data_IF_347736533610
#
_entry.id   IF_347736533610
#
_cell.length_a   1.000
_cell.length_b   1.000
_cell.length_c   1.000
_cell.angle_alpha   90.00
_cell.angle_beta   90.00
_cell.angle_gamma   90.00
#
_symmetry.space_group_name_H-M   'P 1'
#
loop_
_entity.id
_entity.type
_entity.pdbx_description
1 polymer ?
#
# COMPACT_ATOMS: atom_id res chain seq x y z
N UNK A 1 3.12 -9.37 15.18
CA UNK A 1 3.96 -9.08 14.12
C UNK A 1 5.05 -10.28 15.83
N UNK A 2 5.09 -11.31 14.75
CA UNK A 2 6.92 -12.01 15.79
C UNK A 2 7.59 -10.76 15.79
N UNK A 3 8.79 -11.16 16.57
CA UNK A 3 9.59 -9.73 16.43
C UNK A 3 10.50 -10.16 15.00
N UNK A 4 10.84 -9.07 14.84
CA UNK A 4 11.87 -9.08 13.45
C UNK A 4 13.05 -9.48 13.28
N UNK A 5 13.32 -10.03 14.27
CA UNK A 5 14.81 -10.60 14.84
C UNK A 5 14.24 -12.04 14.83
N UNK A 6 12.85 -12.61 15.12
CA UNK A 6 12.39 -14.28 14.93
C UNK A 6 11.95 -13.75 13.91
N UNK A 7 11.60 -13.28 12.74
CA UNK A 7 11.23 -13.67 11.52
C UNK A 7 11.98 -13.27 10.74
N UNK A 8 13.23 -12.59 10.75
CA UNK A 8 14.36 -12.96 9.87
C UNK A 8 15.15 -14.32 10.31
N UNK A 9 15.07 -14.80 11.34
CA UNK A 9 15.49 -15.93 11.66
C UNK A 9 14.89 -17.28 10.74
N UNK A 10 13.56 -16.95 10.72
CA UNK A 10 12.67 -17.87 9.76
C UNK A 10 12.91 -18.06 8.40
N UNK A 11 13.21 -16.37 8.05
CA UNK A 11 13.04 -15.85 6.33
C UNK A 11 14.50 -15.07 5.95
N UNK A 12 15.80 -15.70 6.56
CA UNK A 12 16.53 -14.74 6.47
C UNK A 12 17.01 -14.39 5.02
N UNK A 13 16.44 -14.59 4.10
CA UNK A 13 16.06 -13.79 2.63
C UNK A 13 14.62 -13.63 2.11
N UNK A 14 14.35 -12.43 3.64
CA UNK A 14 13.10 -11.94 3.63
C UNK A 14 13.65 -10.61 2.91
N UNK A 15 13.00 -9.83 2.39
CA UNK A 15 13.80 -8.63 2.02
C UNK A 15 13.53 -7.34 3.07
N UNK A 16 14.64 -6.34 3.15
CA UNK A 16 14.28 -5.43 4.18
C UNK A 16 13.32 -4.32 4.11
N UNK A 17 13.11 -3.39 5.00
CA UNK A 17 12.26 -2.75 4.53
C UNK A 17 11.27 -3.07 4.02
N UNK A 18 10.01 -3.78 4.63
CA UNK A 18 9.04 -4.19 3.84
C UNK A 18 8.04 -3.05 4.30
N UNK A 19 6.98 -2.66 3.45
CA UNK A 19 6.11 -1.85 3.97
C UNK A 19 5.48 -1.86 5.44
N UNK A 20 5.43 -3.32 5.16
CA UNK A 20 4.45 -3.62 6.63
C UNK A 20 5.22 -3.50 8.07
N UNK A 21 6.66 -3.34 7.75
CA UNK A 21 7.81 -3.18 8.98
C UNK A 21 7.69 -1.61 9.71
N UNK A 22 7.32 -1.18 10.60
CA UNK A 22 7.13 -0.43 11.40
C UNK A 22 5.95 -0.22 12.18
N UNK A 23 4.57 -0.82 11.49
CA UNK A 23 2.96 -0.87 11.62
C UNK A 23 3.27 -1.19 13.19
N UNK A 24 2.74 -0.62 13.94
CA UNK A 24 3.20 -0.58 15.47
C UNK A 24 2.17 -2.18 15.78
N UNK A 25 3.08 -3.05 16.51
CA UNK A 25 1.98 -3.85 16.75
C UNK A 25 0.64 -3.60 17.65
N UNK A 26 -0.60 -4.37 17.67
CA UNK A 26 -1.48 -4.24 18.06
C UNK A 26 -1.78 -4.55 19.52
N UNK A 27 -0.99 -3.64 19.96
CA UNK A 27 -0.67 -3.97 21.66
C UNK A 27 -1.03 -2.30 22.26
N UNK A 28 -1.37 -1.91 23.02
CA UNK A 28 -1.91 -1.05 23.89
C UNK A 28 -1.00 0.32 24.32
N UNK A 29 0.56 -0.99 24.95
CA UNK A 29 1.47 -0.47 25.71
C UNK A 29 2.50 0.24 24.79
N UNK A 30 2.71 0.38 23.31
CA UNK A 30 3.76 0.86 22.66
C UNK A 30 3.75 2.50 22.15
N UNK A 31 2.54 2.75 22.83
CA UNK A 31 2.16 4.52 21.56
C UNK A 31 2.77 5.55 22.90
N UNK A 32 3.54 5.44 23.86
CA UNK A 32 4.15 6.35 24.79
C UNK A 32 5.29 7.14 24.52
N UNK A 33 5.92 6.85 23.14
CA UNK A 33 7.19 7.40 22.53
C UNK A 33 7.66 8.36 21.88
N UNK A 34 6.24 7.96 21.08
CA UNK A 34 6.30 9.07 19.95
C UNK A 34 5.33 10.48 19.58
N UNK A 35 4.81 10.71 20.89
CA UNK A 35 4.05 11.74 21.26
C UNK A 35 4.47 13.25 21.43
N UNK A 36 6.29 13.45 20.46
CA UNK A 36 6.78 14.76 20.41
C UNK A 36 5.70 15.71 19.51
N UNK A 37 5.01 16.81 20.44
CA UNK A 37 4.18 17.54 20.37
C UNK A 37 3.73 17.64 18.71
N UNK A 38 3.08 17.21 18.34
CA UNK A 38 2.46 17.50 17.13
C UNK A 38 0.87 18.07 17.80
N UNK A 39 0.96 19.46 17.02
CA UNK A 39 -0.22 19.76 17.01
C UNK A 39 -0.84 20.13 16.04
N UNK A 40 -2.25 19.79 16.30
CA UNK A 40 -3.23 20.15 15.21
C UNK A 40 -2.99 21.48 15.05
N UNK A 41 -2.85 21.14 13.59
CA UNK A 41 -2.68 22.72 12.57
C UNK A 41 -3.80 22.58 11.77
N UNK A 42 -4.97 23.51 12.71
CA UNK A 42 -6.18 24.07 11.75
C UNK A 42 -5.63 24.68 10.62
N UNK A 43 -6.03 24.03 9.34
CA UNK A 43 -5.25 24.83 8.45
C UNK A 43 -6.02 25.03 6.65
N UNK A 44 -7.73 24.19 6.72
CA UNK A 44 -8.09 24.21 5.28
C UNK A 44 -9.26 24.28 5.72
N UNK A 45 -9.95 25.66 5.01
CA UNK A 45 -11.46 25.80 4.85
C UNK A 45 -12.14 24.97 4.34
N UNK A 46 -11.59 24.16 3.43
CA UNK A 46 -12.48 23.46 2.16
C UNK A 46 -11.66 22.43 1.85
N UNK A 47 -10.81 21.35 2.60
CA UNK A 47 -10.44 20.50 2.36
C UNK A 47 -10.74 19.35 0.62
N UNK A 48 -10.21 19.12 -0.32
CA UNK A 48 -10.01 18.34 -1.53
C UNK A 48 -9.00 17.66 -1.25
N UNK A 49 -9.47 15.90 -1.74
CA UNK A 49 -8.08 15.03 -1.80
C UNK A 49 -7.71 15.22 -3.62
N UNK A 50 -6.74 14.91 -3.74
CA UNK A 50 -6.41 14.58 -5.40
C UNK A 50 -6.80 13.23 -5.45
N UNK A 51 -7.42 13.45 -6.73
CA UNK A 51 -7.75 12.07 -7.49
C UNK A 51 -6.66 11.25 -7.94
N UNK A 52 -7.00 9.89 -7.64
CA UNK A 52 -6.75 8.43 -7.99
C UNK A 52 -6.65 8.10 -9.42
N UNK A 53 -7.24 8.81 -10.49
CA UNK A 53 -7.68 8.68 -11.72
C UNK A 53 -7.59 9.23 -12.71
N UNK A 54 -8.57 10.58 -11.74
CA UNK A 54 -8.88 11.63 -13.22
C UNK A 54 -7.75 12.62 -13.33
N UNK A 55 -7.87 13.12 -14.43
CA UNK A 55 -7.14 14.08 -15.09
C UNK A 55 -5.42 13.78 -15.07
N UNK A 56 -4.28 14.91 -15.99
CA UNK A 56 -3.36 14.25 -16.21
C UNK A 56 -2.77 14.47 -14.90
N UNK A 57 -1.46 13.24 -14.83
CA UNK A 57 -0.32 13.40 -13.71
C UNK A 57 0.36 14.55 -13.68
N UNK A 58 0.47 15.82 -13.45
CA UNK A 58 1.08 17.08 -13.82
C UNK A 58 1.96 17.20 -12.52
N UNK A 59 2.06 16.65 -11.37
CA UNK A 59 2.94 16.32 -10.26
C UNK A 59 2.75 15.50 -9.66
N UNK A 60 3.79 14.45 -8.75
CA UNK A 60 4.33 13.39 -8.38
C UNK A 60 5.82 14.09 -7.52
N UNK A 61 4.59 12.84 -6.02
CA UNK A 61 6.40 12.94 -5.48
C UNK A 61 6.97 11.25 -5.57
N UNK A 62 8.03 11.24 -5.40
CA UNK A 62 8.71 9.94 -5.65
C UNK A 62 10.05 10.31 -4.09
N UNK A 63 9.96 9.40 -3.59
CA UNK A 63 11.39 9.43 -2.28
C UNK A 63 12.45 7.73 -2.43
N UNK A 64 13.67 8.61 -2.74
CA UNK A 64 14.65 7.67 -3.31
C UNK A 64 15.55 7.49 -2.27
N UNK A 65 15.49 6.21 -1.49
CA UNK A 65 16.54 6.09 -0.31
C UNK A 65 18.12 5.61 -0.82
N UNK A 66 19.34 6.17 -0.27
CA UNK A 66 20.34 5.85 -0.65
C UNK A 66 20.56 4.38 -0.89
N UNK A 67 20.37 3.43 -0.05
CA UNK A 67 20.21 2.47 0.41
C UNK A 67 19.80 1.56 -1.04
N UNK A 68 18.89 2.28 -1.74
CA UNK A 68 17.59 1.67 -2.57
C UNK A 68 18.21 1.88 -4.13
N UNK A 69 18.99 3.26 -4.35
CA UNK A 69 19.47 4.18 -5.45
C UNK A 69 20.79 3.02 -6.18
N UNK A 70 21.22 2.04 -5.54
CA UNK A 70 22.22 1.47 -5.68
C UNK A 70 22.06 -0.32 -6.10
N UNK A 71 20.44 -0.64 -5.72
CA UNK A 71 19.83 -1.84 -5.57
C UNK A 71 19.76 -2.24 -6.98
N UNK A 72 20.38 -3.35 -7.79
CA UNK A 72 20.44 -3.49 -9.08
C UNK A 72 19.09 -3.88 -9.09
N UNK A 73 17.81 -4.59 -8.37
CA UNK A 73 16.74 -5.46 -8.26
C UNK A 73 15.56 -4.28 -7.98
N UNK A 74 15.63 -2.60 -7.61
CA UNK A 74 14.76 -2.12 -7.55
C UNK A 74 15.02 -0.64 -8.38
N UNK A 75 16.42 -0.70 -9.09
CA UNK A 75 16.40 0.67 -10.16
C UNK A 75 16.14 0.50 -11.00
N UNK A 76 15.92 -0.98 -11.98
CA UNK A 76 14.91 -0.76 -13.21
C UNK A 76 13.30 -0.45 -13.12
N UNK A 77 12.70 -0.97 -12.23
CA UNK A 77 11.47 -0.58 -11.67
C UNK A 77 11.41 1.32 -11.53
N UNK A 78 12.04 1.63 -10.83
CA UNK A 78 11.97 3.51 -10.35
C UNK A 78 12.45 3.88 -11.81
N UNK A 79 13.39 3.69 -12.71
CA UNK A 79 13.80 4.12 -14.11
C UNK A 79 13.08 3.93 -15.20
N UNK A 80 12.36 2.82 -15.05
CA UNK A 80 11.12 2.25 -15.97
C UNK A 80 9.42 3.35 -15.60
N UNK A 81 9.10 3.42 -14.21
CA UNK A 81 8.07 4.69 -13.46
C UNK A 81 8.68 5.95 -14.66
N UNK A 82 9.69 6.28 -14.06
CA UNK A 82 10.18 7.46 -14.25
C UNK A 82 10.28 7.55 -16.07
N UNK A 83 10.64 6.57 -16.70
CA UNK A 83 10.99 6.81 -18.23
C UNK A 83 9.08 6.67 -18.80
N UNK A 84 8.63 6.40 -17.96
CA UNK A 84 7.02 5.96 -18.81
C UNK A 84 6.51 7.45 -18.30
N UNK A 85 6.47 7.96 -17.31
CA UNK A 85 5.78 9.13 -16.97
C UNK A 85 6.09 10.29 -18.39
N UNK A 86 4.81 11.37 -18.57
CA UNK A 86 5.56 12.19 -19.87
C UNK A 86 6.51 13.14 -19.41
N UNK A 87 6.84 13.49 -20.81
CA UNK A 87 7.71 14.62 -20.67
C UNK A 87 7.10 15.96 -20.22
N UNK A 88 7.18 16.85 -19.30
CA UNK A 88 6.66 17.85 -18.87
C UNK A 88 5.81 17.53 -17.01
N UNK A 89 5.63 16.66 -16.66
CA UNK A 89 5.23 16.36 -15.58
C UNK A 89 6.26 16.64 -14.72
N UNK A 90 5.95 16.89 -13.53
CA UNK A 90 6.65 18.01 -12.72
C UNK A 90 6.91 16.95 -11.47
N UNK A 91 8.00 16.78 -10.74
CA UNK A 91 7.98 15.98 -9.90
C UNK A 91 9.09 16.44 -8.44
N UNK A 92 8.38 16.31 -7.48
CA UNK A 92 8.93 16.37 -6.02
C UNK A 92 9.66 15.41 -5.26
N UNK A 93 11.24 15.39 -5.45
CA UNK A 93 12.13 14.13 -5.22
C UNK A 93 12.85 13.97 -3.91
N UNK A 94 12.49 13.37 -3.03
CA UNK A 94 13.12 13.32 -2.01
C UNK A 94 13.73 12.44 -2.20
N UNK A 95 15.16 12.61 -1.29
CA UNK A 95 16.22 12.21 -1.74
C UNK A 95 17.44 12.42 -0.35
N UNK A 96 18.27 11.24 -0.27
CA UNK A 96 19.00 11.13 0.89
C UNK A 96 20.42 12.88 -0.14
N UNK A 97 21.29 13.16 0.77
CA UNK A 97 22.31 13.82 0.11
C UNK A 97 23.02 13.18 -1.01
N UNK A 98 23.38 12.12 -0.37
CA UNK A 98 24.46 11.73 -1.30
C UNK A 98 24.10 11.19 -2.58
N UNK A 99 23.14 10.86 -2.73
CA UNK A 99 22.18 9.99 -3.80
C UNK A 99 21.44 11.02 -5.18
N UNK A 100 21.95 12.63 -4.70
CA UNK A 100 21.75 13.51 -5.26
C UNK A 100 21.74 13.40 -6.94
N UNK A 101 23.23 12.84 -7.38
CA UNK A 101 23.73 12.79 -8.64
C UNK A 101 22.99 11.24 -9.06
N UNK A 102 23.22 10.36 -9.02
CA UNK A 102 22.61 9.53 -9.06
C UNK A 102 20.94 9.45 -9.73
N UNK A 103 20.02 9.97 -9.08
CA UNK A 103 18.74 10.52 -8.92
C UNK A 103 18.50 11.21 -10.10
N UNK A 104 19.04 12.46 -9.73
CA UNK A 104 19.02 13.60 -11.53
C UNK A 104 19.28 13.30 -12.61
N UNK A 105 20.29 12.09 -12.64
CA UNK A 105 20.74 11.35 -13.80
C UNK A 105 19.64 10.13 -14.11
N UNK A 106 18.58 9.49 -13.62
CA UNK A 106 17.55 9.27 -14.02
C UNK A 106 16.84 10.14 -14.89
N UNK A 107 16.19 10.86 -14.16
CA UNK A 107 15.31 11.76 -14.70
C UNK A 107 16.30 12.93 -15.88
N UNK A 108 17.00 12.82 -15.91
CA UNK A 108 17.90 13.00 -17.20
C UNK A 108 17.78 12.89 -18.42
N UNK A 109 18.23 11.00 -17.81
CA UNK A 109 18.23 10.41 -18.91
C UNK A 109 16.77 9.95 -19.80
N UNK A 110 15.39 10.07 -18.89
CA UNK A 110 14.10 9.73 -19.26
C UNK A 110 13.89 11.13 -20.21
N UNK A 111 14.74 12.14 -20.23
CA UNK A 111 13.89 13.38 -21.09
C UNK A 111 13.54 14.16 -20.14
N UNK A 112 13.41 14.15 -18.63
CA UNK A 112 12.93 15.17 -17.97
C UNK A 112 13.69 16.58 -17.94
N UNK A 113 13.38 17.39 -17.85
CA UNK A 113 14.35 18.72 -17.70
C UNK A 113 14.77 19.04 -15.91
N UNK A 114 15.59 19.81 -15.99
CA UNK A 114 15.88 20.10 -14.32
C UNK A 114 14.57 20.85 -14.26
N UNK A 115 14.37 22.12 -14.63
CA UNK A 115 12.95 22.97 -14.04
C UNK A 115 12.16 21.77 -13.71
N UNK A 116 11.64 20.92 -13.58
CA UNK A 116 10.34 20.13 -13.58
C UNK A 116 10.99 19.31 -12.64
N UNK A 117 11.98 19.60 -11.92
CA UNK A 117 12.37 18.76 -10.42
C UNK A 117 12.73 19.60 -9.17
N UNK A 118 11.77 19.42 -8.24
CA UNK A 118 12.03 19.93 -7.15
C UNK A 118 12.42 18.61 -6.19
N UNK A 119 13.66 19.06 -5.75
CA UNK A 119 14.58 18.42 -5.10
C UNK A 119 14.65 18.54 -3.57
N UNK A 120 14.41 17.49 -2.95
CA UNK A 120 14.08 17.98 -1.35
C UNK A 120 15.03 16.93 -0.93
N UNK A 121 16.43 17.59 0.05
CA UNK A 121 17.48 16.77 0.64
C UNK A 121 17.33 16.43 1.61
N UNK A 122 17.62 15.35 2.20
CA UNK A 122 17.48 14.75 3.71
C UNK A 122 18.70 13.98 3.97
N UNK A 123 18.87 14.43 5.38
CA UNK A 123 20.35 13.85 5.53
C UNK A 123 21.16 12.54 5.55
N UNK A 124 22.02 12.02 4.86
CA UNK A 124 22.13 10.29 4.77
C UNK A 124 22.07 9.88 6.22
N UNK A 125 21.98 10.38 7.43
CA UNK A 125 22.26 9.56 8.92
C UNK A 125 20.44 9.54 8.97
N UNK A 126 19.32 10.05 7.89
CA UNK A 126 17.87 9.93 7.99
C UNK A 126 17.58 8.74 7.01
N UNK A 127 17.37 7.75 7.70
CA UNK A 127 16.46 6.43 7.30
C UNK A 127 15.58 6.94 6.64
N UNK A 128 15.24 6.98 5.63
CA UNK A 128 13.70 7.07 4.51
C UNK A 128 13.70 5.45 4.18
N UNK A 129 12.14 5.49 4.18
CA UNK A 129 11.53 4.44 2.83
C UNK A 129 11.52 4.71 1.20
N UNK A 130 10.99 4.23 0.67
CA UNK A 130 10.56 4.26 -0.99
C UNK A 130 9.06 4.24 -0.90
N UNK A 131 8.26 4.36 -0.23
CA UNK A 131 6.91 4.38 0.36
C UNK A 131 6.36 5.53 0.76
N UNK A 132 6.08 6.76 -0.42
CA UNK A 132 5.96 8.08 -0.60
C UNK A 132 4.30 8.08 -0.17
N UNK A 133 4.27 6.90 -0.79
CA UNK A 133 1.96 6.86 -0.68
C UNK A 133 1.07 7.14 0.77
N UNK A 134 2.62 6.56 1.90
CA UNK A 134 1.53 5.78 3.16
C UNK A 134 1.72 6.96 4.30
N UNK A 135 2.56 8.07 4.40
CA UNK A 135 2.58 8.32 5.24
C UNK A 135 1.65 9.81 5.18
N UNK A 136 1.31 9.91 4.78
CA UNK A 136 0.67 11.06 4.24
C UNK A 136 -0.64 11.02 3.02
N UNK A 137 -1.62 12.31 3.07
CA UNK A 137 -2.37 12.43 2.01
C UNK A 137 -2.13 14.04 1.35
N UNK A 138 -2.23 13.59 -0.08
CA UNK A 138 -2.27 15.03 -0.58
C UNK A 138 -3.34 15.60 -0.83
N UNK A 139 -3.62 17.09 -0.67
CA UNK A 139 -5.34 17.71 -0.46
C UNK A 139 -4.69 18.80 -1.58
N UNK A 140 -6.11 19.69 -1.86
CA UNK A 140 -5.69 21.26 -1.86
C UNK A 140 -6.79 21.95 -0.94
N UNK A 141 -6.62 23.14 -0.82
CA UNK A 141 -7.86 23.92 0.00
C UNK A 141 -8.47 24.85 -1.27
N UNK A 142 -9.68 24.21 -1.54
CA UNK A 142 -10.62 25.03 -2.44
C UNK A 142 -10.81 26.08 -2.44
N UNK A 143 -10.40 26.76 -1.28
CA UNK A 143 -10.78 28.33 -0.79
C UNK A 143 -9.63 29.40 -1.43
N UNK A 144 -8.34 28.83 -1.59
CA UNK A 144 -7.19 29.55 -2.33
C UNK A 144 -6.35 28.64 -3.24
N UNK A 145 -6.97 27.55 -3.36
CA UNK A 145 -6.31 26.59 -4.57
C UNK A 145 -4.54 26.20 -3.58
N UNK A 146 -4.34 26.41 -2.24
CA UNK A 146 -3.21 25.75 -1.73
C UNK A 146 -2.81 24.32 -1.11
N UNK A 147 -1.87 23.73 -1.75
CA UNK A 147 -1.28 22.43 -1.54
C UNK A 147 -0.68 21.91 -0.40
N UNK A 148 -1.52 20.67 -0.04
CA UNK A 148 -0.97 20.27 1.16
C UNK A 148 -0.88 19.14 0.99
N UNK A 149 0.65 18.15 2.18
CA UNK A 149 0.70 17.26 2.77
C UNK A 149 0.44 16.82 4.37
N UNK A 150 -0.91 15.67 4.22
CA UNK A 150 -1.88 15.87 5.54
C UNK A 150 -1.07 14.83 5.99
N UNK A 151 -0.64 14.82 7.28
CA UNK A 151 -0.25 13.45 7.86
C UNK A 151 -1.46 13.17 9.37
N UNK A 152 -1.43 11.52 8.84
CA UNK A 152 -2.22 11.26 10.20
C UNK A 152 -1.83 12.11 11.60
N UNK A 153 -2.91 11.30 12.60
CA UNK A 153 -2.11 11.81 14.14
C UNK A 153 -1.03 11.20 14.31
N UNK A 154 -0.05 9.90 14.26
CA UNK A 154 0.44 9.36 14.53
C UNK A 154 0.39 8.44 13.15
N UNK A 155 2.24 8.03 12.81
CA UNK A 155 2.58 7.64 11.72
C UNK A 155 3.98 7.00 12.16
N UNK A 156 4.60 5.44 11.86
CA UNK A 156 5.77 5.35 12.76
C UNK A 156 6.37 4.67 12.09
N UNK A 157 7.29 4.99 11.03
CA UNK A 157 7.76 4.55 9.96
C UNK A 157 9.16 4.85 9.63
N UNK A 158 10.23 4.06 10.54
CA UNK A 158 11.37 4.79 10.05
C UNK A 158 11.42 6.85 10.25
N UNK A 159 12.22 7.10 9.04
CA UNK A 159 12.37 8.50 9.20
C UNK A 159 11.14 9.50 8.53
N UNK A 160 9.99 8.45 7.95
CA UNK A 160 9.06 9.17 6.79
C UNK A 160 8.04 9.66 7.54
N UNK A 161 8.31 10.01 8.54
CA UNK A 161 7.11 11.32 9.93
C UNK A 161 8.19 12.80 9.29
N UNK A 162 9.45 12.82 8.53
CA UNK A 162 9.83 14.02 8.52
C UNK A 162 9.77 14.19 6.78
N UNK A 163 9.29 13.48 6.10
CA UNK A 163 8.97 14.24 4.57
C UNK A 163 8.22 15.14 4.35
N UNK A 164 7.13 15.32 5.07
CA UNK A 164 6.02 16.35 4.88
C UNK A 164 6.79 18.05 5.06
N UNK A 165 7.35 17.57 6.37
CA UNK A 165 8.02 19.15 6.59
C UNK A 165 9.27 19.34 5.84
N UNK A 166 9.90 18.06 5.07
CA UNK A 166 11.16 18.45 4.36
C UNK A 166 10.28 19.15 3.09
N UNK A 167 9.80 18.35 2.82
CA UNK A 167 8.96 19.20 1.37
C UNK A 167 8.06 20.67 1.58
N UNK A 168 7.92 20.84 2.62
CA UNK A 168 7.21 22.47 2.91
C UNK A 168 8.13 23.03 2.97
N UNK A 169 9.35 23.09 3.35
CA UNK A 169 10.56 23.76 3.27
C UNK A 169 11.23 23.73 1.79
N UNK A 170 11.06 23.40 0.93
CA UNK A 170 11.33 23.33 -0.31
C UNK A 170 10.52 23.45 -1.40
N UNK A 171 9.44 23.17 -1.14
CA UNK A 171 8.09 23.84 -2.48
C UNK A 171 7.00 24.62 -1.76
N UNK A 172 6.24 24.52 -2.96
CA UNK A 172 5.09 25.58 -2.10
C UNK A 172 3.70 24.67 -1.41
N UNK A 173 4.20 23.47 -0.79
CA UNK A 173 3.08 22.68 0.05
C UNK A 173 3.36 22.85 0.96
N UNK A 174 1.93 22.77 2.00
CA UNK A 174 2.18 23.10 3.30
C UNK A 174 2.07 21.49 3.80
N UNK A 175 2.64 21.35 5.42
CA UNK A 175 2.63 20.34 6.06
C UNK A 175 1.78 20.56 7.01
N UNK A 176 0.89 19.82 6.97
CA UNK A 176 -0.42 20.07 8.14
C UNK A 176 -0.55 18.39 8.95
N UNK A 177 -1.58 18.41 10.22
CA UNK A 177 -2.23 17.31 10.19
C UNK A 177 -3.28 17.35 11.13
N UNK A 178 -3.78 15.97 10.65
CA UNK A 178 -5.21 15.69 11.22
C UNK A 178 -5.77 14.65 12.37
N UNK A 179 -6.18 15.07 13.15
CA UNK A 179 -6.44 13.99 14.34
C UNK A 179 -6.69 12.87 14.39
N UNK A 180 -7.23 11.90 13.21
CA UNK A 180 -7.68 11.01 12.22
C UNK A 180 -5.99 9.92 12.27
N UNK A 181 -6.73 8.66 12.33
CA UNK A 181 -5.41 7.91 11.45
C UNK A 181 -5.78 6.94 9.48
N UNK A 182 -4.93 7.19 9.25
CA UNK A 182 -4.67 7.05 7.62
C UNK A 182 -3.56 6.13 7.45
N UNK A 183 -3.24 6.00 6.03
CA UNK A 183 -2.34 6.10 5.43
C UNK A 183 -2.82 6.03 3.73
N UNK A 184 -1.92 6.63 3.63
CA UNK A 184 -2.53 7.14 1.73
C UNK A 184 -2.30 5.93 0.34
N UNK A 185 -1.87 4.70 0.60
CA UNK A 185 -1.82 3.70 -0.12
C UNK A 185 -3.45 3.02 0.28
N UNK A 186 -4.04 3.37 1.57
CA UNK A 186 -4.85 3.15 2.26
C UNK A 186 -6.09 3.97 1.89
N UNK A 187 -6.57 4.92 1.17
CA UNK A 187 -7.06 5.70 0.30
C UNK A 187 -7.13 5.69 -1.28
N UNK A 188 -8.77 5.52 -1.92
CA UNK A 188 -8.46 6.08 -3.32
C UNK A 188 -9.45 7.19 -3.80
N UNK A 189 -9.15 8.05 -4.89
CA UNK A 189 -10.23 8.95 -4.41
C UNK A 189 -10.72 8.95 -6.05
N UNK A 190 -12.70 9.35 -6.07
CA UNK A 190 -12.86 9.07 -7.31
C UNK A 190 -13.91 10.29 -7.27
N UNK A 191 -15.05 10.69 -8.33
CA UNK A 191 -15.28 12.08 -8.52
C UNK A 191 -15.80 12.70 -7.42
N UNK A 192 -17.22 11.97 -6.31
CA UNK A 192 -18.25 12.11 -5.58
C UNK A 192 -17.85 11.76 -4.09
N UNK A 193 -16.89 10.58 -4.06
CA UNK A 193 -16.71 10.00 -3.37
C UNK A 193 -14.96 8.94 -2.99
N UNK A 194 -14.96 8.91 -1.43
CA UNK A 194 -13.30 8.27 -1.63
C UNK A 194 -13.29 7.11 -0.75
N UNK A 195 -12.75 6.43 -1.29
CA UNK A 195 -12.34 4.98 -0.78
C UNK A 195 -11.62 5.13 0.54
N UNK A 196 -11.41 4.51 1.80
CA UNK A 196 -10.80 4.46 3.07
C UNK A 196 -11.01 2.71 3.24
N UNK A 197 -9.86 1.39 3.39
CA UNK A 197 -9.65 0.73 3.73
C UNK A 197 -10.56 0.82 5.36
N UNK A 198 -10.76 -0.03 5.74
CA UNK A 198 -11.83 -0.47 7.34
C UNK A 198 -11.04 -0.46 8.89
N UNK A 199 -9.23 -0.77 8.21
CA UNK A 199 -8.37 -0.89 9.33
C UNK A 199 -8.11 0.46 10.16
N UNK A 200 -7.69 1.13 8.91
CA UNK A 200 -7.23 2.83 9.51
C UNK A 200 -8.53 3.60 10.39
N UNK A 201 -9.58 3.36 9.36
CA UNK A 201 -11.07 3.66 10.39
C UNK A 201 -11.15 2.83 11.75
N UNK A 202 -11.07 1.82 11.72
CA UNK A 202 -11.14 1.06 12.89
C UNK A 202 -10.06 1.69 13.93
N UNK A 203 -8.83 1.98 13.92
CA UNK A 203 -8.19 2.24 14.43
C UNK A 203 -8.37 4.11 15.13
N UNK A 204 -8.57 4.90 13.73
CA UNK A 204 -9.11 5.95 14.48
C UNK A 204 -10.28 6.08 15.71
N UNK A 205 -11.35 5.01 15.23
CA UNK A 205 -12.55 4.10 16.45
C UNK A 205 -11.43 4.20 17.44
N UNK A 206 -10.25 3.14 17.69
CA UNK A 206 -9.49 3.32 18.61
C UNK A 206 -8.85 4.31 19.89
N UNK A 207 -8.08 5.12 18.81
CA UNK A 207 -7.81 6.61 19.18
C UNK A 207 -8.36 7.25 19.91
N UNK A 208 -9.93 7.49 19.34
CA UNK A 208 -10.88 7.90 20.39
C UNK A 208 -11.57 7.38 21.89
N UNK A 209 -11.63 6.00 21.15
CA UNK A 209 -11.95 5.21 22.79
C UNK A 209 -11.43 5.57 24.00
N UNK A 210 -9.98 5.50 23.30
CA UNK A 210 -8.95 5.61 24.81
C UNK A 210 -8.46 6.61 24.81
N UNK A 211 -9.77 7.77 24.49
CA UNK A 211 -9.51 9.42 24.71
C UNK A 211 -8.06 9.75 24.89
N UNK A 212 -6.97 9.72 23.76
CA UNK A 212 -6.01 10.34 24.15
C UNK A 212 -5.85 11.60 23.05
N UNK A 213 -5.28 12.80 23.54
CA UNK A 213 -5.27 13.95 22.42
C UNK A 213 -5.36 13.26 21.16
N UNK A 214 -5.62 14.29 20.09
CA UNK A 214 -6.29 15.66 20.34
C UNK A 214 -7.23 15.99 20.43
N UNK A 215 -8.27 15.20 20.31
CA UNK A 215 -9.81 15.08 20.29
C UNK A 215 -10.37 14.11 21.27
N UNK A 216 -11.59 14.57 21.84
CA UNK A 216 -12.20 13.59 22.56
C UNK A 216 -13.92 14.17 22.06
N UNK A 217 -14.41 12.55 21.93
CA UNK A 217 -15.71 12.59 21.29
C UNK A 217 -16.85 13.35 22.23
N UNK A 218 -17.20 14.31 21.87
CA UNK A 218 -18.80 15.56 22.45
C UNK A 218 -20.02 14.19 23.06
N UNK A 219 -20.15 14.68 24.44
CA UNK A 219 -21.05 14.47 24.95
C UNK A 219 -22.09 13.53 24.17
N UNK A 220 -22.57 12.20 24.29
CA UNK A 220 -23.90 12.21 23.64
C UNK A 220 -23.78 11.63 21.74
N UNK A 221 -22.82 12.05 21.68
CA UNK A 221 -22.64 11.70 20.01
C UNK A 221 -21.85 10.75 19.60
N UNK A 222 -22.12 9.93 18.59
CA UNK A 222 -21.41 8.45 17.72
C UNK A 222 -20.35 8.47 18.05
N UNK A 223 -20.10 7.66 18.38
CA UNK A 223 -18.14 7.59 17.58
C UNK A 223 -17.65 7.73 16.40
N UNK A 224 -18.62 6.87 15.12
CA UNK A 224 -19.01 6.73 14.02
C UNK A 224 -19.32 7.77 13.64
N UNK A 225 -19.90 8.84 13.89
CA UNK A 225 -20.21 9.92 13.85
C UNK A 225 -19.02 10.69 13.28
N UNK A 226 -18.98 10.68 14.53
CA UNK A 226 -17.86 12.18 15.47
C UNK A 226 -16.92 11.75 14.76
N UNK A 227 -16.05 10.37 13.67
CA UNK A 227 -15.03 10.30 13.10
C UNK A 227 -15.00 10.44 11.97
N UNK A 228 -16.23 10.09 11.20
CA UNK A 228 -16.86 10.67 10.09
C UNK A 228 -16.34 11.85 9.75
N UNK A 229 -16.96 12.74 11.17
CA UNK A 229 -17.37 14.26 10.84
C UNK A 229 -15.57 14.88 10.77
N UNK A 230 -14.62 14.31 11.43
CA UNK A 230 -13.34 14.35 11.43
C UNK A 230 -12.40 14.44 9.98
N UNK A 231 -12.93 13.09 9.32
CA UNK A 231 -12.50 13.12 8.19
C UNK A 231 -12.87 14.18 6.90
N UNK A 232 -14.09 14.29 7.21
CA UNK A 232 -14.86 15.37 6.42
C UNK A 232 -14.19 16.52 6.68
N UNK A 233 -14.01 17.26 8.10
CA UNK A 233 -13.06 18.19 8.37
C UNK A 233 -11.98 18.37 8.05
N UNK A 234 -10.78 17.55 8.41
CA UNK A 234 -9.65 17.66 7.40
C UNK A 234 -8.82 16.97 6.93
N UNK A 235 -9.74 16.04 5.91
CA UNK A 235 -9.27 15.12 4.74
C UNK A 235 -10.13 15.59 3.04
N UNK A 236 -11.02 15.51 3.47
CA UNK A 236 -12.21 15.48 2.28
C UNK A 236 -13.64 16.53 2.60
N UNK A 237 -13.98 17.42 2.66
CA UNK A 237 -15.14 17.95 2.97
C UNK A 237 -16.12 17.79 1.72
N UNK A 238 -16.24 17.42 0.55
CA UNK A 238 -17.18 17.36 -0.22
C UNK A 238 -17.40 16.11 -0.74
N UNK A 239 -16.54 14.88 -0.32
CA UNK A 239 -16.93 13.66 -1.15
C UNK A 239 -17.23 12.94 -0.08
N UNK A 240 -18.19 12.10 -0.07
CA UNK A 240 -18.76 10.43 0.41
C UNK A 240 -17.50 9.18 0.95
N UNK A 241 -16.70 9.71 2.24
CA UNK A 241 -16.14 8.56 2.67
C UNK A 241 -16.58 7.37 2.75
N UNK A 242 -16.61 6.50 2.12
CA UNK A 242 -16.48 4.61 1.43
C UNK A 242 -15.87 3.67 2.32
N UNK A 243 -16.18 3.23 3.15
CA UNK A 243 -15.02 2.35 4.26
C UNK A 243 -15.24 1.11 3.25
N UNK A 244 -14.09 0.28 2.76
CA UNK A 244 -13.73 -0.84 2.46
C UNK A 244 -13.29 -2.00 3.29
N UNK A 245 -14.16 -2.94 3.45
CA UNK A 245 -13.72 -4.08 4.30
C UNK A 245 -15.04 -4.95 4.58
N UNK A 246 -14.44 -5.85 5.54
CA UNK A 246 -15.32 -6.75 6.33
C UNK A 246 -15.93 -5.85 7.73
N UNK A 247 -17.55 -5.99 7.86
CA UNK A 247 -17.89 -5.15 8.95
C UNK A 247 -17.35 -5.97 10.86
N UNK A 248 -16.27 -7.43 10.41
CA UNK A 248 -16.01 -8.24 11.69
C UNK A 248 -14.76 -8.62 10.74
N UNK A 249 -13.78 -8.80 11.83
CA UNK A 249 -12.41 -9.24 11.56
C UNK A 249 -12.69 -10.23 11.07
N UNK A 250 -11.78 -10.73 10.08
CA UNK A 250 -11.14 -11.86 9.04
C UNK A 250 -10.79 -12.87 9.87
N UNK A 251 -11.25 -13.88 9.64
CA UNK A 251 -10.81 -15.15 11.01
C UNK A 251 -9.48 -15.59 9.92
N UNK A 252 -8.42 -14.88 9.83
CA UNK A 252 -7.05 -15.54 9.70
C UNK A 252 -5.88 -15.61 10.88
N UNK A 253 -4.98 -16.98 10.99
CA UNK A 253 -4.46 -17.23 11.89
C UNK A 253 -2.98 -16.81 11.67
N UNK A 254 -2.26 -15.98 11.79
CA UNK A 254 -0.68 -15.88 11.81
C UNK A 254 -0.06 -17.00 10.88
N UNK A 255 -0.26 -18.32 11.39
CA UNK A 255 0.43 -19.40 11.33
C UNK A 255 -0.36 -20.51 10.87
N UNK A 256 -0.21 -21.13 9.73
CA UNK A 256 -1.05 -22.21 9.70
C UNK A 256 -0.22 -23.82 9.02
N UNK A 257 -0.29 -24.60 9.31
CA UNK A 257 0.07 -25.58 9.37
C UNK A 257 -0.94 -26.47 8.42
N UNK A 258 -0.05 -27.35 7.20
CA UNK A 258 -0.07 -27.55 6.08
C UNK A 258 0.83 -29.09 6.08
N UNK A 259 0.06 -30.24 5.18
CA UNK A 259 0.85 -31.45 5.35
C UNK A 259 0.00 -32.19 3.93
N UNK A 260 1.32 -32.18 2.93
CA UNK A 260 0.88 -32.03 1.63
C UNK A 260 1.93 -33.19 1.00
N UNK A 261 1.67 -34.06 -0.07
CA UNK A 261 2.33 -34.97 -0.50
C UNK A 261 4.03 -35.38 0.69
N UNK A 262 3.37 -35.48 2.03
CA UNK A 262 4.32 -36.55 2.73
C UNK A 262 5.15 -35.06 3.33
N UNK A 263 5.07 -33.37 3.15
CA UNK A 263 6.09 -32.95 3.85
C UNK A 263 5.00 -31.94 4.38
N UNK A 264 5.83 -31.94 5.90
CA UNK A 264 5.27 -31.05 7.27
C UNK A 264 5.38 -29.42 6.47
N UNK A 265 4.12 -28.19 6.51
CA UNK A 265 4.72 -27.20 5.98
C UNK A 265 3.90 -26.24 7.27
N UNK A 266 4.98 -24.97 7.11
CA UNK A 266 4.25 -24.14 8.28
C UNK A 266 4.38 -23.03 7.62
N UNK A 267 3.20 -22.11 7.24
CA UNK A 267 3.06 -20.76 6.48
C UNK A 267 2.80 -19.45 7.78
N UNK A 268 3.89 -18.92 7.08
CA UNK A 268 3.34 -17.11 7.64
C UNK A 268 2.36 -16.42 6.65
N UNK A 269 1.64 -16.21 7.75
CA UNK A 269 0.23 -15.47 6.99
C UNK A 269 -0.71 -13.84 7.27
N UNK A 270 0.17 -13.80 8.16
CA UNK A 270 -0.48 -12.52 8.93
C UNK A 270 0.39 -11.07 8.19
N UNK A 271 2.02 -11.81 7.54
CA UNK A 271 2.22 -10.59 6.33
C UNK A 271 1.73 -10.20 5.50
N UNK A 272 1.32 -8.66 5.59
CA UNK A 272 -0.16 -8.02 4.61
C UNK A 272 -0.97 -8.21 4.22
N UNK A 273 -1.87 -9.08 4.90
CA UNK A 273 -3.01 -9.48 5.57
C UNK A 273 -3.68 -8.33 6.50
N UNK A 274 -4.58 -7.25 6.39
CA UNK A 274 -5.48 -7.21 7.36
C UNK A 274 -6.72 -7.15 8.41
N UNK A 275 -6.80 -6.70 9.44
CA UNK A 275 -7.89 -7.15 10.25
C UNK A 275 -9.45 -7.28 9.45
N UNK A 276 -9.52 -6.22 8.75
CA UNK A 276 -11.14 -6.08 8.09
C UNK A 276 -10.97 -5.97 7.09
N UNK A 277 -9.44 -6.11 6.46
CA UNK A 277 -9.87 -6.24 4.75
C UNK A 277 -8.45 -6.99 4.68
N UNK A 278 -8.26 -7.61 3.22
CA UNK A 278 -7.94 -9.24 2.50
C UNK A 278 -6.15 -8.46 2.54
N UNK A 279 -6.34 -7.45 2.13
CA UNK A 279 -4.61 -6.94 2.36
C UNK A 279 -4.96 -5.68 3.01
N UNK A 280 -3.23 -5.15 3.68
CA UNK A 280 -3.11 -4.26 4.64
C UNK A 280 -3.71 -2.99 3.85
N UNK A 281 -3.81 -2.73 2.94
CA UNK A 281 -4.19 -1.23 2.12
C UNK A 281 -4.88 -1.61 0.82
N UNK A 282 -5.80 -1.09 0.54
CA UNK A 282 -6.95 -1.07 -0.74
C UNK A 282 -6.12 -0.72 -2.21
N UNK A 283 -5.46 -0.03 -2.03
CA UNK A 283 -4.38 0.11 -3.39
C UNK A 283 -4.07 -1.17 -3.93
N UNK A 284 -3.61 -2.40 -3.14
CA UNK A 284 -2.95 -3.56 -3.46
C UNK A 284 -4.09 -4.00 -4.21
N UNK A 285 -5.52 -4.08 -4.30
CA UNK A 285 -6.14 -4.49 -4.38
C UNK A 285 -7.71 -4.07 -5.06
N UNK A 286 -7.61 -3.03 -5.07
CA UNK A 286 -8.57 -1.74 -6.12
C UNK A 286 -7.85 -1.05 -6.59
N UNK A 287 -8.47 -1.00 -7.88
CA UNK A 287 -8.46 0.48 -8.64
C UNK A 287 -9.06 1.00 -9.25
N UNK A 288 -9.36 2.36 -8.91
CA UNK A 288 -10.50 3.24 -9.85
C UNK A 288 -9.94 3.19 -11.44
N UNK A 289 -11.23 2.92 -12.33
CA UNK A 289 -10.90 3.29 -13.90
C UNK A 289 -11.38 4.57 -14.48
N UNK A 290 -12.70 4.63 -13.37
CA UNK A 290 -13.21 6.05 -13.65
C UNK A 290 -15.10 5.49 -14.49
N UNK A 291 -15.63 6.57 -15.24
CA UNK A 291 -16.72 5.84 -15.64
C UNK A 291 -16.85 5.43 -17.10
N UNK A 292 -17.33 4.13 -17.00
CA UNK A 292 -18.08 3.12 -18.26
C UNK A 292 -18.63 4.06 -19.06
N UNK A 293 -19.28 2.99 -20.29
CA UNK A 293 -20.11 3.44 -21.59
C UNK A 293 -20.95 4.16 -20.83
N UNK A 294 -21.94 3.39 -19.83
CA UNK A 294 -23.03 3.25 -18.89
C UNK A 294 -23.17 4.34 -18.26
N UNK A 295 -22.31 5.11 -18.09
CA UNK A 295 -21.91 6.14 -17.22
C UNK A 295 -21.46 5.89 -15.48
N UNK A 296 -21.59 4.32 -15.83
CA UNK A 296 -21.20 3.89 -14.47
C UNK A 296 -19.86 4.16 -13.40
N UNK A 297 -19.43 4.53 -12.54
CA UNK A 297 -17.93 4.44 -12.06
C UNK A 297 -17.69 3.20 -11.84
N UNK A 298 -16.59 2.75 -12.53
CA UNK A 298 -16.06 1.41 -12.50
C UNK A 298 -14.64 1.48 -12.04
N UNK A 299 -14.84 0.26 -11.07
CA UNK A 299 -13.39 -0.13 -10.45
C UNK A 299 -13.10 -1.32 -10.12
N UNK A 300 -12.05 -1.56 -10.26
CA UNK A 300 -10.76 -3.03 -10.71
C UNK A 300 -10.85 -3.70 -9.26
N UNK A 301 -12.04 -4.83 -9.16
CA UNK A 301 -11.05 -5.40 -7.76
C UNK A 301 -10.27 -7.02 -7.81
N UNK A 302 -9.18 -6.81 -6.84
CA UNK A 302 -8.67 -8.41 -7.18
C UNK A 302 -9.12 -9.72 -7.23
N UNK A 303 -8.92 -10.65 -8.00
CA UNK A 303 -9.82 -11.86 -7.38
C UNK A 303 -8.39 -12.90 -7.59
N UNK A 304 -8.21 -13.57 -6.32
CA UNK A 304 -7.11 -14.56 -6.61
C UNK A 304 -7.45 -15.99 -6.88
N UNK A 305 -8.73 -16.67 -7.45
CA UNK A 305 -8.81 -17.51 -7.79
C UNK A 305 -8.58 -17.69 -9.21
N UNK A 306 -8.61 -16.25 -10.06
CA UNK A 306 -8.07 -15.99 -11.97
C UNK A 306 -7.10 -16.38 -11.93
N UNK A 307 -6.30 -15.83 -10.85
CA UNK A 307 -4.92 -16.23 -10.52
C UNK A 307 -4.56 -17.64 -10.46
N UNK A 308 -4.95 -18.45 -9.67
CA UNK A 308 -4.80 -19.87 -9.02
C UNK A 308 -5.42 -20.50 -10.33
N UNK A 309 -6.54 -20.04 -10.64
CA UNK A 309 -7.05 -21.00 -12.32
C UNK A 309 -5.83 -21.40 -13.42
N UNK A 310 -5.41 -20.33 -13.51
CA UNK A 310 -4.69 -19.57 -14.76
C UNK A 310 -2.89 -20.24 -14.37
N UNK A 311 -2.07 -20.20 -13.09
CA UNK A 311 -1.39 -20.74 -12.64
C UNK A 311 -1.24 -22.29 -12.22
N UNK A 312 -2.78 -23.09 -12.24
CA UNK A 312 -2.66 -24.53 -11.80
C UNK A 312 -2.25 -24.27 -10.14
N UNK A 313 -2.11 -23.27 -9.47
CA UNK A 313 -1.72 -22.93 -8.21
C UNK A 313 -3.20 -22.87 -6.73
N UNK A 314 -2.87 -22.58 -5.74
CA UNK A 314 -3.90 -22.06 -4.67
C UNK A 314 -3.10 -21.56 -3.52
N UNK A 315 -3.27 -20.49 -2.78
CA UNK A 315 -3.54 -20.49 -1.40
C UNK A 315 -4.43 -20.68 -0.53
N UNK A 316 -3.45 -20.86 0.47
CA UNK A 316 -4.58 -21.19 2.39
C UNK A 316 -4.98 -19.76 2.73
N UNK A 317 -4.29 -18.63 2.04
CA UNK A 317 -4.81 -17.41 1.93
C UNK A 317 -5.46 -16.62 0.96
N UNK A 318 -5.45 -17.56 -0.06
CA UNK A 318 -6.87 -16.64 -1.40
C UNK A 318 -7.63 -15.90 -0.26
N UNK A 319 -8.32 -16.05 0.65
CA UNK A 319 -9.52 -15.08 1.16
C UNK A 319 -10.94 -14.54 -0.04
N UNK A 320 -11.20 -15.58 -0.71
CA UNK A 320 -11.60 -15.52 -2.08
C UNK A 320 -13.34 -14.79 -1.98
N UNK A 321 -13.93 -15.33 -0.62
CA UNK A 321 -15.45 -14.65 -0.18
C UNK A 321 -14.60 -13.38 0.47
N UNK A 322 -13.81 -13.37 1.10
CA UNK A 322 -13.52 -11.47 1.44
C UNK A 322 -13.86 -10.94 0.53
N UNK A 323 -12.62 -10.86 -0.69
CA UNK A 323 -12.79 -10.70 -1.74
C UNK A 323 -14.32 -9.99 -2.43
N UNK A 324 -14.81 -11.32 -2.48
CA UNK A 324 -16.57 -11.25 -3.42
C UNK A 324 -17.00 -10.15 -2.15
N UNK A 325 -17.13 -10.18 -1.07
CA UNK A 325 -17.99 -9.54 -0.12
C UNK A 325 -17.48 -7.95 -0.39
N UNK A 326 -16.18 -7.69 -0.53
CA UNK A 326 -15.80 -6.53 -0.85
C UNK A 326 -16.44 -5.95 -2.09
N UNK A 327 -16.19 -6.58 -3.19
CA UNK A 327 -16.95 -6.73 -4.68
C UNK A 327 -18.74 -6.26 -4.79
N UNK A 328 -19.30 -7.22 -3.80
CA UNK A 328 -20.15 -7.00 -3.67
C UNK A 328 -20.54 -5.87 -3.27
N UNK A 329 -19.86 -5.61 -1.97
CA UNK A 329 -20.49 -4.06 -0.92
C UNK A 329 -20.17 -3.08 -2.28
N UNK A 330 -19.45 -3.14 -2.84
CA UNK A 330 -18.95 -1.73 -3.78
C UNK A 330 -20.00 -1.70 -5.13
N UNK A 331 -20.53 -3.01 -5.11
CA UNK A 331 -22.03 -3.09 -6.29
C UNK A 331 -23.01 -2.38 -5.51
N UNK A 332 -23.23 -2.68 -4.49
CA UNK A 332 -24.25 -2.48 -3.74
C UNK A 332 -24.21 -0.97 -3.82
N UNK A 333 -23.00 -0.29 -4.06
CA UNK A 333 -23.18 1.49 -3.98
C UNK A 333 -23.19 1.69 -5.41
N UNK A 334 -23.76 0.80 -6.12
CA UNK A 334 -23.86 1.25 -7.73
C UNK A 334 -22.62 1.71 -8.62
N UNK A 335 -21.46 0.85 -8.00
CA UNK A 335 -19.96 0.76 -8.81
C UNK A 335 -20.26 -0.18 -9.85
N UNK A 336 -19.93 -0.02 -10.65
CA UNK A 336 -19.80 -1.29 -11.87
C UNK A 336 -18.18 -1.54 -11.48
N UNK A 337 -18.19 -2.94 -10.94
CA UNK A 337 -17.17 -3.89 -10.48
C UNK A 337 -16.72 -4.87 -11.46
N UNK A 338 -15.36 -4.77 -11.75
CA UNK A 338 -14.97 -5.65 -12.93
C UNK A 338 -13.81 -6.69 -11.77
N UNK A 339 -13.47 -7.72 -11.95
CA UNK A 339 -12.03 -8.43 -11.34
C UNK A 339 -11.10 -8.53 -12.25
N UNK A 340 -9.97 -8.84 -11.33
CA UNK A 340 -8.73 -9.07 -12.49
C UNK A 340 -7.34 -9.73 -11.19
N UNK A 341 -6.66 -10.84 -11.90
CA UNK A 341 -5.66 -12.02 -11.25
C UNK A 341 -5.10 -11.35 -10.28
N UNK A 342 -5.06 -11.88 -8.92
CA UNK A 342 -4.55 -11.54 -8.15
C UNK A 342 -3.33 -12.55 -7.39
N UNK A 343 -2.11 -12.61 -7.21
CA UNK A 343 -1.49 -13.66 -7.08
C UNK A 343 -0.98 -13.74 -5.47
N UNK A 344 -0.78 -14.80 -4.79
CA UNK A 344 -0.15 -15.20 -3.33
C UNK A 344 1.13 -16.14 -3.80
N UNK A 345 1.95 -15.51 -3.58
CA UNK A 345 3.74 -15.89 -3.99
C UNK A 345 4.21 -16.36 -3.02
N UNK A 346 4.36 -17.61 -2.54
CA UNK A 346 5.90 -18.00 -1.61
C UNK A 346 6.84 -18.04 -1.94
N UNK A 347 7.33 -17.64 -0.53
CA UNK A 347 9.03 -17.62 -0.35
C UNK A 347 9.21 -18.67 0.76
N UNK A 348 10.18 -19.52 0.35
CA UNK A 348 10.89 -20.50 1.29
C UNK A 348 11.32 -19.64 2.14
N UNK A 349 11.15 -20.57 3.47
CA UNK A 349 11.75 -19.96 4.48
C UNK A 349 13.01 -21.17 5.06
N UNK A 350 13.59 -20.90 5.80
CA UNK A 350 14.60 -22.11 6.49
C UNK A 350 13.63 -23.76 7.06
N UNK A 351 14.32 -24.58 6.71
CA UNK A 351 13.61 -25.57 7.33
C UNK A 351 13.98 -25.99 8.78
N UNK A 352 13.17 -26.72 10.03
CA UNK A 352 13.40 -26.78 11.14
C UNK A 352 13.13 -28.05 11.48
N UNK A 353 13.92 -28.82 12.70
CA UNK A 353 12.85 -30.07 13.21
C UNK A 353 11.53 -29.12 13.95
N UNK A 354 10.56 -29.77 14.40
CA UNK A 354 9.44 -29.26 14.92
C UNK A 354 9.62 -28.75 16.58
N UNK A 355 10.72 -29.65 17.23
CA UNK A 355 11.28 -29.49 18.66
C UNK A 355 11.86 -28.35 18.35
N UNK A 356 12.95 -28.11 17.67
CA UNK A 356 13.67 -26.87 17.29
C UNK A 356 12.46 -25.48 17.10
N UNK A 357 11.28 -25.80 16.45
CA UNK A 357 10.27 -24.53 16.07
C UNK A 357 9.65 -24.79 17.37
N UNK A 358 9.35 -25.59 18.39
CA UNK A 358 8.36 -25.63 19.48
C UNK A 358 9.10 -24.86 20.73
N UNK A 359 10.40 -24.49 20.35
CA UNK A 359 11.53 -23.70 21.48
C UNK A 359 11.53 -22.24 21.03
N UNK A 360 11.43 -22.09 19.36
CA UNK A 360 11.22 -21.06 18.90
C UNK A 360 10.00 -20.21 19.56
N UNK A 361 9.03 -21.14 18.83
CA UNK A 361 7.78 -20.42 18.51
C UNK A 361 6.76 -19.29 19.67
N UNK A 362 6.42 -17.88 18.72
CA UNK A 362 5.57 -17.09 19.73
C UNK A 362 4.50 -18.09 20.18
N UNK A 363 3.42 -17.42 20.83
CA UNK A 363 2.14 -18.00 21.17
C UNK A 363 1.31 -18.49 20.05
N UNK A 364 1.48 -17.53 19.39
CA UNK A 364 0.26 -17.51 18.04
C UNK A 364 0.92 -18.49 16.99
N UNK A 365 1.97 -18.87 17.09
CA UNK A 365 2.40 -20.21 15.99
C UNK A 365 2.48 -21.47 16.89
N UNK A 366 2.16 -21.57 18.31
CA UNK A 366 1.61 -22.82 19.11
C UNK A 366 0.36 -23.89 18.31
N UNK A 367 -0.69 -23.11 18.10
CA UNK A 367 -1.56 -24.02 17.62
C UNK A 367 -1.50 -24.90 16.08
N UNK A 368 -1.03 -24.14 15.43
CA UNK A 368 -0.13 -24.56 14.44
C UNK A 368 0.60 -25.56 14.64
N UNK A 369 1.69 -25.63 15.37
CA UNK A 369 2.81 -26.77 15.82
C UNK A 369 1.77 -28.07 16.12
N UNK A 370 0.87 -27.53 16.99
CA UNK A 370 0.25 -28.52 17.19
C UNK A 370 -0.60 -29.74 16.55
N UNK A 371 -1.13 -29.03 15.36
CA UNK A 371 -1.67 -29.04 14.08
C UNK A 371 -0.93 -29.90 13.35
N UNK A 372 0.37 -29.83 12.91
CA UNK A 372 1.76 -30.76 12.82
C UNK A 372 1.35 -31.95 13.35
N UNK A 373 1.63 -31.86 14.78
CA UNK A 373 2.16 -32.85 15.63
C UNK A 373 0.56 -33.83 15.33
N UNK A 374 -0.34 -33.09 15.41
CA UNK A 374 -1.49 -34.12 15.24
C UNK A 374 -1.82 -35.16 13.85
N UNK A 375 -1.11 -34.25 12.77
CA UNK A 375 -1.32 -34.54 11.24
C UNK A 375 0.07 -35.73 11.42
N UNK A 376 1.23 -36.12 12.55
CA UNK A 376 1.90 -37.01 12.11
C UNK A 376 3.32 -36.62 12.68
N UNK A 377 3.72 -35.38 12.27
CA UNK A 377 5.03 -34.65 12.97
C UNK A 377 6.00 -34.99 14.52
N UNK A 378 6.70 -35.52 14.06
CA UNK A 378 7.99 -35.91 15.74
C UNK A 378 8.74 -34.47 15.59
N UNK A 379 9.48 -34.85 17.04
CA UNK A 379 10.01 -33.96 17.16
C UNK A 379 11.36 -34.21 16.46
N UNK A 380 11.89 -35.14 15.65
CA UNK A 380 12.92 -34.58 14.50
C UNK A 380 12.31 -34.72 12.82
N UNK A 381 10.95 -34.85 13.08
CA UNK A 381 10.43 -34.31 11.79
C UNK A 381 10.86 -32.90 10.97
N UNK A 382 11.27 -32.44 9.86
CA UNK A 382 11.24 -31.46 9.13
C UNK A 382 10.21 -30.98 8.66
N UNK A 383 10.14 -29.54 9.20
CA UNK A 383 9.10 -28.89 8.97
C UNK A 383 9.81 -27.63 7.63
N UNK A 384 9.36 -27.35 7.23
CA UNK A 384 9.59 -26.32 5.55
C UNK A 384 8.50 -25.12 5.84
N UNK A 385 9.22 -23.86 6.29
CA UNK A 385 8.48 -22.64 6.53
C UNK A 385 8.54 -22.39 4.91
N UNK A 386 7.22 -21.53 4.77
CA UNK A 386 6.83 -20.45 3.74
C UNK A 386 5.97 -19.52 4.32
N UNK A 387 6.77 -18.02 3.60
CA UNK A 387 6.08 -16.57 3.74
C UNK A 387 5.08 -16.74 2.15
N UNK A 388 4.45 -15.59 2.36
CA UNK A 388 3.92 -15.17 1.73
C UNK A 388 3.67 -13.64 0.65
N UNK A 389 3.70 -13.40 -0.02
CA UNK A 389 3.70 -12.12 -0.57
C UNK A 389 2.92 -12.15 -1.78
N UNK A 390 2.14 -10.86 -1.89
CA UNK A 390 0.98 -10.01 -2.77
C UNK A 390 1.52 -9.85 -4.34
N UNK A 391 1.46 -10.38 -5.33
CA UNK A 391 1.72 -9.79 -6.44
C UNK A 391 0.18 -9.07 -7.27
N UNK A 392 0.34 -8.51 -7.30
CA UNK A 392 -0.94 -7.15 -8.15
C UNK A 392 -0.79 -6.56 -9.02
N UNK A 393 -1.52 -6.37 -10.21
CA UNK A 393 -1.96 -5.54 -11.06
C UNK A 393 -2.46 -4.61 -11.23
N UNK A 394 -3.39 -4.27 -9.78
CA UNK A 394 -4.03 -2.75 -9.32
C UNK A 394 -3.50 -2.22 -8.60
N UNK A 395 -1.94 -1.96 -7.85
CA UNK A 395 -1.33 -1.42 -7.55
C UNK A 395 -0.38 -0.69 -8.76
N UNK A 396 -1.42 0.16 -10.22
CA UNK A 396 -0.82 0.60 -11.05
C UNK A 396 -1.32 2.10 -10.68
N UNK A 397 -0.56 3.13 -11.54
CA UNK A 397 -0.89 4.70 -11.77
C UNK A 397 -1.69 4.65 -13.01
N UNK A 398 -2.91 5.37 -12.93
CA UNK A 398 -4.07 5.38 -13.99
C UNK A 398 -4.10 7.17 -13.94
N UNK A 399 -4.10 7.55 -15.80
CA UNK A 399 -4.12 8.83 -15.87
C UNK A 399 -5.75 9.09 -17.24
N UNK A 400 -6.23 9.70 -16.85
CA UNK A 400 -7.86 9.75 -17.50
C UNK A 400 -8.11 11.21 -17.47
N UNK A 401 -7.44 11.72 -18.56
CA UNK A 401 -7.26 13.26 -19.03
C UNK A 401 -7.97 13.21 -20.31
N UNK A 402 -8.70 14.66 -20.61
CA UNK A 402 -9.33 14.96 -21.87
C UNK A 402 -8.16 15.65 -22.91
N UNK A 403 -7.70 16.01 -21.77
CA UNK A 403 -6.20 16.51 -23.31
C UNK A 403 -5.25 15.80 -23.52
N UNK A 404 -4.22 14.91 -22.73
CA UNK A 404 -3.41 13.51 -22.96
C UNK A 404 -4.13 11.99 -22.90
N UNK A 405 -5.34 12.07 -22.70
CA UNK A 405 -5.95 10.53 -22.66
C UNK A 405 -5.76 9.52 -21.84
N UNK A 406 -5.97 8.63 -22.02
CA UNK A 406 -6.15 7.45 -20.81
C UNK A 406 -5.06 6.78 -21.36
N UNK A 407 -4.05 6.79 -19.84
CA UNK A 407 -2.97 5.89 -19.86
C UNK A 407 -2.77 4.92 -18.25
N UNK A 408 -2.24 3.96 -18.64
CA UNK A 408 -1.97 3.45 -17.03
C UNK A 408 -0.69 3.05 -17.18
N UNK A 409 -0.28 2.78 -16.06
CA UNK A 409 1.41 2.19 -15.87
C UNK A 409 1.54 1.26 -15.72
N UNK A 410 1.58 0.34 -15.64
CA UNK A 410 1.12 -1.36 -15.02
C UNK A 410 2.36 -2.06 -14.89
N UNK A 411 2.84 -2.05 -14.05
CA UNK A 411 3.70 -3.60 -13.03
C UNK A 411 3.48 -4.29 -13.91
N UNK A 412 4.85 -5.25 -14.10
CA UNK A 412 4.79 -6.45 -14.77
C UNK A 412 5.66 -7.42 -13.95
N UNK A 413 5.63 -9.03 -13.95
CA UNK A 413 6.09 -9.69 -13.26
C UNK A 413 6.74 -11.06 -13.80
N UNK A 414 6.53 -11.22 -14.73
CA UNK A 414 6.32 -12.56 -16.11
C UNK A 414 7.87 -12.49 -16.38
N UNK A 415 9.13 -12.10 -15.01
CA UNK A 415 10.67 -12.11 -15.50
C UNK A 415 11.39 -13.22 -15.10
N UNK A 416 12.17 -13.31 -15.72
CA UNK A 416 13.72 -14.76 -14.78
C UNK A 416 12.69 -15.95 -14.34
N UNK A 417 12.94 -15.82 -13.44
CA UNK A 417 12.45 -17.49 -12.43
C UNK A 417 11.03 -17.31 -12.40
N UNK A 418 10.34 -15.96 -12.64
CA UNK A 418 8.63 -15.69 -12.65
C UNK A 418 7.45 -15.24 -13.56
N UNK A 419 8.77 -16.38 -14.62
CA UNK A 419 8.50 -16.59 -16.09
C UNK A 419 6.60 -16.67 -16.31
N UNK A 420 5.99 -17.53 -15.51
CA UNK A 420 4.85 -18.06 -15.75
C UNK A 420 3.75 -16.93 -15.47
N UNK A 421 4.30 -15.79 -14.27
CA UNK A 421 3.88 -15.38 -14.77
C UNK A 421 3.30 -14.10 -15.76
N UNK A 422 4.44 -14.28 -16.97
CA UNK A 422 3.95 -13.38 -17.93
C UNK A 422 2.61 -13.34 -18.83
N UNK A 423 1.89 -14.60 -19.19
CA UNK A 423 0.53 -14.64 -19.58
C UNK A 423 -0.31 -13.37 -18.91
N UNK A 424 -0.33 -13.85 -17.59
CA UNK A 424 -1.35 -12.34 -16.77
C UNK A 424 -0.53 -11.11 -17.11
N UNK A 425 0.39 -10.43 -16.92
CA UNK A 425 0.90 -9.45 -17.70
C UNK A 425 0.20 -9.31 -18.54
N UNK A 426 0.19 -10.16 -20.18
CA UNK A 426 -0.67 -9.72 -21.11
C UNK A 426 -1.71 -9.67 -21.24
N UNK A 427 -2.97 -10.49 -20.17
CA UNK A 427 -3.96 -10.52 -20.23
C UNK A 427 -4.66 -9.23 -19.07
N UNK A 428 -3.78 -8.91 -18.36
CA UNK A 428 -4.18 -7.54 -18.04
C UNK A 428 -3.79 -6.52 -18.59
N UNK A 429 -2.66 -6.13 -19.50
CA UNK A 429 -2.15 -5.19 -20.38
C UNK A 429 -3.64 -5.17 -21.53
N UNK A 430 -4.08 -6.56 -22.01
CA UNK A 430 -5.18 -6.55 -23.13
C UNK A 430 -6.68 -6.01 -22.02
N UNK A 431 -7.16 -6.18 -20.35
CA UNK A 431 -8.02 -5.77 -20.20
C UNK A 431 -7.72 -4.30 -20.04
N UNK A 432 -6.87 -3.47 -19.53
CA UNK A 432 -6.57 -2.55 -19.68
C UNK A 432 -6.64 -1.70 -21.52
N UNK A 433 -6.10 -2.17 -22.23
CA UNK A 433 -6.24 -1.57 -23.92
C UNK A 433 -7.73 -1.74 -24.30
N UNK A 434 -8.62 -2.75 -24.03
CA UNK A 434 -9.86 -3.31 -24.17
C UNK A 434 -10.92 -1.96 -23.59
N UNK A 435 -10.56 -1.41 -22.11
CA UNK A 435 -10.70 0.03 -21.75
C UNK A 435 -10.50 1.48 -22.65
N UNK A 436 -9.55 1.37 -23.65
CA UNK A 436 -9.05 2.30 -24.66
C UNK A 436 -7.74 2.87 -23.42
N UNK A 437 -7.34 2.46 -22.72
CA UNK A 437 -6.24 3.06 -22.36
C UNK A 437 -5.18 2.60 -23.02
N UNK A 438 -3.71 3.63 -23.55
CA UNK A 438 -2.56 3.33 -23.56
C UNK A 438 -1.76 2.60 -22.55
N UNK A 439 -1.51 1.22 -22.33
CA UNK A 439 -0.85 0.33 -21.62
C UNK A 439 0.89 1.01 -21.61
N UNK A 440 1.68 1.30 -20.33
CA UNK A 440 2.53 1.29 -20.40
C UNK A 440 3.67 0.76 -19.44
N UNK A 441 3.93 -0.52 -19.79
CA UNK A 441 3.97 -1.27 -19.23
C UNK A 441 5.76 -1.23 -18.33
N UNK A 442 5.25 -1.64 -17.61
CA UNK A 442 6.49 -1.21 -16.58
C UNK A 442 7.73 -2.63 -16.36
N UNK A 443 8.93 -1.81 -15.94
CA UNK A 443 10.03 -3.31 -15.61
C UNK A 443 9.43 -4.26 -15.06
N UNK A 444 10.86 -5.29 -14.16
CA UNK A 444 10.36 -6.36 -13.13
C UNK A 444 9.70 -5.16 -11.72
N UNK A 445 8.58 -5.94 -11.18
CA UNK A 445 8.37 -5.64 -9.96
C UNK A 445 8.30 -6.52 -8.99
N UNK A 446 8.50 -7.53 -9.12
CA UNK A 446 8.78 -8.69 -8.29
C UNK A 446 9.41 -8.37 -7.11
N UNK A 447 10.51 -8.20 -6.93
CA UNK A 447 11.19 -7.38 -5.60
C UNK A 447 10.79 -6.76 -4.81
N UNK A 448 9.85 -5.47 -5.11
CA UNK A 448 8.84 -4.30 -4.81
C UNK A 448 7.84 -5.83 -4.20
N UNK A 449 7.18 -6.21 -5.07
CA UNK A 449 6.29 -7.32 -4.56
C UNK A 449 6.40 -7.87 -3.33
N UNK A 450 7.37 -8.44 -3.26
CA UNK A 450 8.05 -9.38 -2.20
C UNK A 450 8.57 -7.95 -1.18
N UNK A 451 8.24 -6.85 -1.26
CA UNK A 451 8.65 -6.16 0.05
C UNK A 451 7.51 -5.34 0.69
N UNK A 452 6.54 -6.33 -0.35
CA UNK A 452 4.34 -5.83 0.18
C UNK A 452 4.61 -4.61 -0.44
N UNK A 453 4.84 -3.81 -2.01
CA UNK A 453 4.47 -2.58 -2.14
C UNK A 453 4.75 -2.81 -4.13
N UNK A 454 4.36 -2.03 -4.31
CA UNK A 454 4.37 -2.08 -6.29
C UNK A 454 4.51 -0.62 -6.57
N UNK A 455 3.89 0.07 -7.71
CA UNK A 455 4.08 1.37 -8.04
C UNK A 455 3.31 2.29 -7.96
N UNK A 456 1.94 2.19 -7.22
CA UNK A 456 1.44 3.05 -6.64
C UNK A 456 2.29 3.27 -4.84
N UNK A 457 2.57 2.60 -4.38
CA UNK A 457 2.57 2.36 -3.28
C UNK A 457 4.12 3.69 -3.30
N UNK A 458 5.36 3.99 -4.27
CA UNK A 458 6.42 4.36 -4.43
C UNK A 458 6.56 5.81 -4.60
N UNK A 459 4.95 6.48 -4.90
CA UNK A 459 4.65 7.79 -5.34
C UNK A 459 3.55 8.15 -4.30
N UNK A 460 3.15 9.59 -4.45
CA UNK A 460 2.39 10.06 -4.64
C UNK A 460 1.87 11.45 -5.09
N UNK A 461 0.77 11.31 -5.44
CA UNK A 461 0.16 12.12 -6.45
C UNK A 461 0.10 13.64 -5.45
N UNK A 462 0.63 14.37 -6.21
CA UNK A 462 0.85 16.07 -5.63
C UNK A 462 -0.39 16.88 -6.35
N UNK A 463 -0.45 16.71 -7.90
CA UNK A 463 -1.40 17.92 -8.34
C UNK A 463 -2.09 16.85 -9.84
N UNK A 464 -2.95 17.33 -10.19
CA UNK A 464 -3.82 16.79 -11.16
C UNK A 464 -4.09 17.26 -12.41
N UNK A 465 -4.03 17.65 -13.88
CA UNK A 465 -5.07 18.61 -14.61
C UNK A 465 -6.11 18.36 -14.97
N UNK A 466 -6.78 19.12 -15.60
CA UNK A 466 -7.84 18.77 -16.82
C UNK A 466 -7.35 17.69 -17.56
#
# INVERSE_FOLDING_TARGET
MANSALFRLLFPNAPLDRRTEGDPPQRPEFGLRSDAMRAVKPGLDSPSLISSYAGSIDRILFCFPNRMIDDPTLVPGYRSVISALRVGTRFIVVHNHSGRTTVEGWFAEAGHPPENLELVPMPDFVQLTDWAEDAYVALTDVSDDSGYLMEPWSFLRSGDALIADAVEEHTDLTASSAPVIFQGGNCLIGDDFWLMGADYFADTLLLLREGRPPVRVPPGMDEQEFARSLYSTYVDAERELVLVGLPRPIALREWVAEHRDGTFLLHSTADGAGTYQPIFHIDMFLTLIGRNDDGAFEVLVGDPRLADERLGSSSPFALAEVYDAIAQSLQQRGLAVSRNPLVHRQTAGRTFPLAELQQLAPESMLPALADLARAGATANTPVELRNWHHITWNNCLVENSEEHGRHVYLPTFGHGENADLAPLDQDMQALWQGRGFEVHPLADFNDFAARQGVVHCIKKYIARGE
#
